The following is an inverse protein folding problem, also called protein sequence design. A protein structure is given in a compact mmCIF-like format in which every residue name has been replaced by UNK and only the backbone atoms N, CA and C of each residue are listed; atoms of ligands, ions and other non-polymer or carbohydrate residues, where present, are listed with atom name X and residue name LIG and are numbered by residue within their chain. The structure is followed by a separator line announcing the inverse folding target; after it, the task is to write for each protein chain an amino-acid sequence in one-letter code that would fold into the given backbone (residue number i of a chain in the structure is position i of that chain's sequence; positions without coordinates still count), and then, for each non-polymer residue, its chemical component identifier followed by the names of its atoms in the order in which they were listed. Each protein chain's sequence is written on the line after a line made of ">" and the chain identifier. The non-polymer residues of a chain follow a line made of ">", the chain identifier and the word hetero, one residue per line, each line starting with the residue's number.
data_IF_353194259936
#
_entry.id   IF_353194259936
#
_cell.length_a   1.000
_cell.length_b   1.000
_cell.length_c   1.000
_cell.angle_alpha   90.00
_cell.angle_beta   90.00
_cell.angle_gamma   90.00
#
_symmetry.space_group_name_H-M   'P 1'
#
loop_
_entity.id
_entity.type
_entity.pdbx_description
1 polymer ?
#
# COMPACT_ATOMS: atom_id res chain seq x y z
N UNK A 1 3.39 28.44 1.23
CA UNK A 1 3.27 27.04 2.41
C UNK A 1 4.22 25.93 2.30
N UNK A 2 4.84 25.68 2.43
CA UNK A 2 6.51 24.56 1.89
C UNK A 2 5.42 23.36 3.09
N UNK A 3 4.70 22.07 2.92
CA UNK A 3 4.86 21.73 3.80
C UNK A 3 5.78 20.84 3.54
N UNK A 4 6.62 20.14 4.08
CA UNK A 4 7.83 18.91 3.96
C UNK A 4 7.42 17.66 5.07
N UNK A 5 7.59 16.46 4.10
CA UNK A 5 7.03 15.51 5.26
C UNK A 5 8.60 15.03 6.27
N UNK A 6 8.27 15.74 7.45
CA UNK A 6 9.52 16.09 8.34
C UNK A 6 10.42 15.00 8.58
N UNK A 7 9.78 13.74 8.49
CA UNK A 7 10.92 12.32 8.72
C UNK A 7 9.96 10.83 8.44
N UNK A 8 10.17 10.08 7.29
CA UNK A 8 9.65 8.86 7.13
C UNK A 8 10.42 8.14 7.47
N UNK A 9 10.58 6.96 8.64
CA UNK A 9 12.09 5.75 8.91
C UNK A 9 11.49 4.86 7.85
N UNK A 10 12.42 5.02 7.15
CA UNK A 10 12.14 3.82 6.03
C UNK A 10 12.27 2.71 6.15
N UNK A 11 13.09 2.00 7.21
CA UNK A 11 13.16 0.45 7.35
C UNK A 11 12.00 0.38 8.22
N UNK A 12 11.08 1.10 8.89
CA UNK A 12 9.64 0.93 9.55
C UNK A 12 8.59 0.85 8.40
N UNK A 13 8.45 1.59 7.35
CA UNK A 13 7.95 2.34 6.49
C UNK A 13 7.75 0.89 5.25
N UNK A 14 8.98 -0.08 4.84
CA UNK A 14 9.08 -0.90 4.22
C UNK A 14 9.07 -2.01 4.73
N UNK A 15 9.16 -2.24 6.07
CA UNK A 15 8.82 -3.82 7.00
C UNK A 15 7.49 -3.10 6.96
N UNK A 16 6.91 -2.48 7.01
CA UNK A 16 4.63 -2.32 7.00
C UNK A 16 4.50 -2.48 6.00
N UNK A 17 5.06 -1.87 4.73
CA UNK A 17 4.25 -2.53 3.17
C UNK A 17 5.12 -3.66 2.92
N UNK A 18 6.14 -4.40 3.24
CA UNK A 18 6.55 -5.82 3.10
C UNK A 18 5.19 -6.80 4.00
N UNK A 19 4.99 -6.53 5.34
CA UNK A 19 4.15 -7.21 5.87
C UNK A 19 2.24 -6.81 5.31
N UNK A 20 2.34 -5.78 4.69
CA UNK A 20 1.16 -5.66 4.23
C UNK A 20 0.94 -6.22 2.64
N UNK A 21 1.76 -6.86 2.22
CA UNK A 21 2.23 -7.79 0.89
C UNK A 21 1.82 -8.62 1.27
N UNK A 22 2.73 -9.41 2.51
CA UNK A 22 2.81 -10.77 2.36
C UNK A 22 0.74 -11.01 3.23
N UNK A 23 0.16 -10.33 3.82
CA UNK A 23 -0.49 -10.27 4.06
C UNK A 23 -2.19 -10.64 3.58
N UNK A 24 -1.69 -9.15 1.97
CA UNK A 24 -2.87 -9.43 1.47
C UNK A 24 -2.18 -10.25 0.17
N UNK A 25 -1.59 -9.64 -0.41
CA UNK A 25 -1.30 -10.74 -1.76
C UNK A 25 -0.77 -12.00 -1.87
N UNK A 26 -0.30 -12.89 -1.00
CA UNK A 26 -0.14 -13.94 -0.94
C UNK A 26 -1.16 -14.97 -0.70
N UNK A 27 -1.88 -14.37 -0.03
CA UNK A 27 -3.59 -15.30 0.22
C UNK A 27 -4.24 -14.85 -1.66
N UNK A 28 -3.88 -13.60 -1.77
CA UNK A 28 -5.17 -13.83 -3.06
C UNK A 28 -4.46 -14.52 -3.98
N UNK A 29 -3.21 -14.13 -4.62
CA UNK A 29 -1.81 -15.37 -5.31
C UNK A 29 -2.33 -16.80 -5.51
N UNK A 30 -2.04 -17.12 -3.63
CA UNK A 30 -2.41 -18.41 -3.54
C UNK A 30 -3.41 -19.14 -3.76
N UNK A 31 -4.62 -18.07 -3.97
CA UNK A 31 -5.84 -18.18 -4.10
C UNK A 31 -6.48 -18.54 -5.64
N UNK A 32 -5.81 -17.85 -6.15
CA UNK A 32 -5.95 -17.61 -8.07
C UNK A 32 -4.90 -19.15 -8.62
N UNK A 33 -3.41 -19.43 -8.11
CA UNK A 33 -3.44 -20.48 -8.33
C UNK A 33 -3.80 -21.99 -8.02
N UNK A 34 -4.37 -22.04 -7.05
CA UNK A 34 -5.37 -22.61 -6.06
C UNK A 34 -6.76 -22.74 -7.00
N UNK A 35 -7.42 -22.23 -7.47
CA UNK A 35 -8.59 -22.14 -8.44
C UNK A 35 -8.09 -22.97 -10.03
N UNK A 36 -7.12 -22.06 -10.23
CA UNK A 36 -6.33 -22.80 -11.70
C UNK A 36 -6.19 -24.24 -11.41
N UNK A 37 -5.30 -24.58 -10.15
CA UNK A 37 -5.06 -25.76 -10.22
C UNK A 37 -6.07 -27.04 -10.18
N UNK A 38 -7.20 -26.63 -9.57
CA UNK A 38 -8.30 -27.23 -8.99
C UNK A 38 -8.88 -27.50 -10.50
N UNK A 39 -9.19 -26.26 -11.43
CA UNK A 39 -9.92 -26.12 -12.04
C UNK A 39 -9.27 -26.68 -13.40
N UNK A 40 -8.01 -27.10 -14.10
CA UNK A 40 -7.15 -27.28 -15.34
C UNK A 40 -6.30 -28.69 -15.05
N UNK A 41 -6.04 -28.58 -13.59
CA UNK A 41 -4.97 -29.86 -13.55
C UNK A 41 -3.81 -29.57 -13.41
N UNK A 42 -2.90 -28.31 -14.15
CA UNK A 42 -2.35 -27.32 -14.38
C UNK A 42 -1.67 -25.63 -14.22
N UNK A 43 -0.82 -25.82 -14.14
CA UNK A 43 -0.96 -23.20 -14.08
C UNK A 43 -0.18 -23.02 -15.60
N UNK A 44 -1.01 -23.25 -16.39
CA UNK A 44 -1.00 -22.36 -17.76
C UNK A 44 -0.06 -20.64 -17.12
N UNK A 45 0.98 -20.46 -17.39
CA UNK A 45 1.82 -19.70 -17.33
C UNK A 45 0.91 -18.18 -18.01
N UNK A 46 0.09 -18.12 -18.23
CA UNK A 46 -0.94 -16.81 -18.82
C UNK A 46 -1.84 -16.83 -17.41
N UNK A 47 -2.41 -17.77 -16.96
CA UNK A 47 -3.04 -17.75 -16.06
C UNK A 47 -2.09 -17.20 -14.47
N UNK A 48 -0.82 -17.66 -14.64
CA UNK A 48 0.01 -17.25 -13.40
C UNK A 48 -0.08 -15.96 -13.48
N UNK A 49 0.33 -15.10 -14.90
CA UNK A 49 0.56 -13.66 -15.30
C UNK A 49 -0.46 -12.91 -15.28
N UNK A 50 -1.85 -13.68 -15.64
CA UNK A 50 -3.05 -12.78 -15.12
C UNK A 50 -3.27 -12.51 -13.38
N UNK A 51 -2.72 -13.69 -12.66
CA UNK A 51 -3.31 -13.79 -11.68
C UNK A 51 -2.43 -12.86 -10.53
N UNK A 52 -1.18 -12.39 -11.18
CA UNK A 52 -0.23 -11.89 -10.51
C UNK A 52 -0.75 -10.27 -10.67
N UNK A 53 -0.70 -9.46 -11.89
CA UNK A 53 -1.48 -8.42 -12.51
C UNK A 53 -2.86 -7.80 -11.90
N UNK A 54 -3.77 -9.24 -11.30
CA UNK A 54 -4.74 -8.85 -11.06
C UNK A 54 -4.81 -8.22 -9.42
N UNK A 55 -3.86 -9.43 -8.68
CA UNK A 55 -3.19 -9.24 -7.34
C UNK A 55 -2.74 -7.52 -7.25
N UNK A 56 -1.63 -7.11 -8.44
CA UNK A 56 -1.44 -5.77 -8.45
C UNK A 56 -2.57 -4.62 -8.38
N UNK A 57 -3.47 -4.84 -9.37
CA UNK A 57 -4.55 -3.94 -9.71
C UNK A 57 -5.37 -4.04 -8.26
N UNK A 58 -5.46 -5.19 -7.26
CA UNK A 58 -6.23 -5.22 -6.35
C UNK A 58 -5.51 -4.58 -5.04
N UNK A 59 -4.35 -5.19 -5.01
CA UNK A 59 -3.56 -4.92 -4.18
C UNK A 59 -2.94 -2.68 -3.89
N UNK A 60 -3.08 -2.27 -5.55
CA UNK A 60 -2.65 -0.92 -5.46
C UNK A 60 -4.25 -0.06 -5.31
N UNK A 61 -5.41 -0.59 -5.28
CA UNK A 61 -7.29 -0.37 -5.20
C UNK A 61 -7.17 -0.24 -3.89
N UNK A 62 -6.64 -1.20 -3.14
CA UNK A 62 -6.75 -1.47 -1.49
C UNK A 62 -6.32 -0.50 -0.97
N UNK A 63 -4.30 -0.54 -1.33
CA UNK A 63 -3.64 0.79 -0.48
C UNK A 63 -4.32 2.64 -0.75
N UNK A 64 -4.91 2.35 -1.97
CA UNK A 64 -5.42 3.71 -2.53
C UNK A 64 -6.90 4.28 -1.85
N UNK A 65 -7.30 3.06 -1.58
CA UNK A 65 -8.87 2.90 -0.59
C UNK A 65 -8.89 3.55 0.91
N UNK A 66 -7.69 2.69 1.29
CA UNK A 66 -7.04 2.59 2.63
C UNK A 66 -6.44 3.93 2.90
N UNK A 67 -5.50 4.45 1.95
CA UNK A 67 -4.90 6.40 2.15
C UNK A 67 -6.04 7.16 2.02
N UNK A 68 -7.30 7.22 1.45
CA UNK A 68 -8.69 7.28 0.90
C UNK A 68 -9.02 7.89 2.26
N UNK A 69 -9.41 6.57 3.02
CA UNK A 69 -10.37 6.18 4.18
C UNK A 69 -9.73 6.94 5.24
N UNK A 70 -8.18 6.73 5.48
CA UNK A 70 -7.77 7.52 6.12
C UNK A 70 -7.51 9.02 5.83
N UNK A 71 -7.21 9.55 5.28
CA UNK A 71 -7.63 11.10 5.19
C UNK A 71 -9.11 11.49 5.25
N UNK A 72 -9.91 10.50 4.71
CA UNK A 72 -11.17 11.41 5.11
C UNK A 72 -11.70 11.28 6.63
N UNK A 73 -11.33 10.15 7.33
CA UNK A 73 -11.28 9.87 8.93
C UNK A 73 -10.45 11.41 9.34
N UNK A 74 -9.37 11.15 9.10
CA UNK A 74 -8.58 12.33 9.30
C UNK A 74 -9.18 13.53 9.89
N UNK A 75 -9.76 14.35 8.71
CA UNK A 75 -10.58 15.24 8.42
C UNK A 75 -11.53 15.42 9.34
N UNK A 76 -12.33 14.26 9.48
CA UNK A 76 -13.72 14.13 10.14
C UNK A 76 -13.49 14.23 11.84
N UNK A 77 -13.08 13.34 12.22
CA UNK A 77 -12.19 12.84 13.80
C UNK A 77 -11.42 13.62 14.42
N UNK A 78 -10.68 14.65 13.32
CA UNK A 78 -8.79 14.97 13.95
C UNK A 78 -8.12 13.77 13.93
N UNK A 79 -7.18 13.72 12.62
CA UNK A 79 -6.27 12.87 12.28
C UNK A 79 -4.62 12.77 13.31
N UNK A 80 -4.27 12.06 13.23
CA UNK A 80 -2.29 12.20 13.43
C UNK A 80 -2.14 13.25 12.95
N UNK A 81 -1.98 14.23 14.43
CA UNK A 81 -1.38 15.39 14.50
C UNK A 81 0.23 14.89 13.94
N UNK A 82 0.69 15.49 12.23
CA UNK A 82 2.02 15.59 11.84
C UNK A 82 2.00 16.74 12.12
N UNK A 83 3.17 16.52 13.39
CA UNK A 83 3.91 18.36 13.62
C UNK A 83 4.57 17.98 12.75
N UNK A 84 4.12 19.50 11.81
CA UNK A 84 4.94 19.72 10.55
C UNK A 84 5.36 21.19 11.15
N UNK A 85 6.85 20.84 11.44
CA UNK A 85 7.49 22.04 11.42
C UNK A 85 7.63 23.32 10.46
N UNK A 86 7.27 24.15 10.90
CA UNK A 86 7.34 25.29 10.37
C UNK A 86 8.48 25.79 10.27
N UNK A 87 9.58 26.09 9.16
CA UNK A 87 11.09 26.63 8.79
C UNK A 87 10.41 28.14 8.26
N UNK A 88 10.76 28.67 9.77
CA UNK A 88 11.14 30.40 9.13
C UNK A 88 11.69 30.34 8.37
N UNK A 89 11.16 31.56 7.39
CA UNK A 89 11.96 32.02 6.28
C UNK A 89 13.37 32.86 6.58
N UNK A 90 14.23 32.74 7.51
CA UNK A 90 15.10 33.28 8.09
C UNK A 90 16.81 32.46 8.34
N UNK A 91 17.08 31.17 7.46
CA UNK A 91 18.06 30.23 7.65
C UNK A 91 18.79 30.87 6.08
N UNK A 92 18.31 31.53 5.60
CA UNK A 92 19.45 31.89 4.33
C UNK A 92 20.02 32.96 4.62
N UNK A 93 21.05 33.19 5.21
CA UNK A 93 21.97 34.19 5.62
C UNK A 93 23.39 33.79 5.63
#
# INVERSE_FOLDING_TARGET
>A
MNQEIAYLHPVKTARALVLVYLCFSLPIVSLGLFVTFIRYGDLPAITVFSAIILNALIGFGLLWLACKAYNWVAARFGGIEVHVRELSPEEDR
#
